data_IF_620241052706
#
_entry.id   IF_620241052706
#
_cell.length_a   1.000
_cell.length_b   1.000
_cell.length_c   1.000
_cell.angle_alpha   90.00
_cell.angle_beta   90.00
_cell.angle_gamma   90.00
#
_symmetry.space_group_name_H-M   'P 1'
#
loop_
_entity.id
_entity.type
_entity.pdbx_description
1 polymer ?
#
# COMPACT_ATOMS: atom_id res chain seq x y z
N UNK A 1 -9.99 -5.60 -24.56
CA UNK A 1 -8.95 -6.33 -25.21
C UNK A 1 -9.57 -7.16 -25.67
N UNK A 2 -10.80 -7.83 -25.21
CA UNK A 2 -11.52 -9.26 -26.05
C UNK A 2 -12.65 -8.74 -27.51
N UNK A 3 -12.47 -6.69 -27.16
CA UNK A 3 -13.61 -6.27 -28.31
C UNK A 3 -12.45 -5.94 -29.26
N UNK A 4 -11.20 -6.02 -29.13
CA UNK A 4 -10.04 -5.96 -30.41
C UNK A 4 -9.98 -7.14 -30.89
N UNK A 5 -10.35 -8.43 -30.20
CA UNK A 5 -10.10 -9.65 -30.91
C UNK A 5 -8.90 -10.56 -30.05
N UNK A 6 -8.48 -9.96 -29.34
CA UNK A 6 -6.93 -10.72 -28.10
C UNK A 6 -7.60 -11.72 -27.23
N UNK A 7 -7.09 -12.84 -27.09
CA UNK A 7 -7.29 -13.27 -26.01
C UNK A 7 -6.50 -13.84 -25.01
N UNK A 8 -6.87 -12.77 -23.71
CA UNK A 8 -5.70 -12.00 -23.31
C UNK A 8 -5.25 -13.45 -22.29
N UNK A 9 -3.87 -13.89 -21.73
CA UNK A 9 -3.84 -15.27 -21.04
C UNK A 9 -2.75 -14.29 -19.97
N UNK A 10 -3.15 -14.43 -18.43
CA UNK A 10 -2.92 -13.56 -17.32
C UNK A 10 -2.12 -15.08 -16.81
N UNK A 11 -0.93 -14.67 -16.64
CA UNK A 11 -0.10 -15.25 -15.75
C UNK A 11 0.76 -14.90 -14.89
N UNK A 12 0.73 -15.22 -13.90
CA UNK A 12 1.50 -14.10 -12.80
C UNK A 12 2.76 -14.77 -12.68
N UNK A 13 3.67 -13.80 -12.78
CA UNK A 13 5.11 -14.21 -13.25
C UNK A 13 6.11 -13.40 -12.15
N UNK A 14 5.17 -12.83 -11.14
CA UNK A 14 5.97 -12.45 -9.73
C UNK A 14 5.89 -10.90 -9.76
N UNK A 15 6.46 -10.42 -9.00
CA UNK A 15 6.83 -9.21 -8.41
C UNK A 15 7.87 -8.34 -8.75
N UNK A 16 7.77 -6.86 -9.40
CA UNK A 16 8.51 -6.29 -9.60
C UNK A 16 8.86 -4.91 -8.93
N UNK A 17 9.60 -4.08 -7.89
CA UNK A 17 10.35 -3.29 -7.50
C UNK A 17 10.29 -2.02 -8.95
N UNK A 18 9.10 -0.77 -9.08
CA UNK A 18 9.26 0.04 -9.85
C UNK A 18 9.05 1.37 -9.17
N UNK A 19 9.81 2.62 -9.96
CA UNK A 19 9.44 4.12 -9.42
C UNK A 19 8.23 4.47 -10.20
N UNK A 20 7.54 5.20 -10.30
CA UNK A 20 6.64 5.92 -10.67
C UNK A 20 7.07 7.84 -10.45
N UNK A 21 6.12 8.22 -11.17
CA UNK A 21 6.10 9.88 -10.96
C UNK A 21 5.84 10.40 -10.04
N UNK A 22 6.38 11.65 -9.79
CA UNK A 22 6.00 12.21 -8.17
C UNK A 22 4.45 12.37 -8.20
N UNK A 23 3.43 12.70 -8.95
CA UNK A 23 2.60 13.45 -9.19
C UNK A 23 1.29 12.18 -8.79
N UNK A 24 1.82 10.81 -9.48
CA UNK A 24 1.35 9.34 -9.50
C UNK A 24 1.22 8.94 -7.81
N UNK A 25 2.42 9.15 -7.51
CA UNK A 25 2.64 8.68 -6.17
C UNK A 25 2.14 9.52 -5.14
N UNK A 26 1.88 11.06 -5.02
CA UNK A 26 0.86 11.42 -4.18
C UNK A 26 -0.31 11.22 -4.27
N UNK A 27 -0.64 10.37 -5.25
CA UNK A 27 -2.04 10.50 -5.84
C UNK A 27 -2.70 9.04 -5.08
N UNK A 28 -1.41 7.58 -5.29
CA UNK A 28 -1.73 6.88 -4.53
C UNK A 28 -1.37 7.07 -2.89
N UNK A 29 -0.98 7.91 -2.28
CA UNK A 29 -0.67 8.51 -0.52
C UNK A 29 -2.15 9.23 -0.63
N UNK A 30 -2.78 9.91 -1.17
CA UNK A 30 -4.20 10.31 -1.09
C UNK A 30 -5.35 9.20 -1.24
N UNK A 31 -4.94 8.24 -1.85
CA UNK A 31 -6.32 7.32 -1.86
C UNK A 31 -5.81 5.87 -0.92
N UNK A 32 -4.38 6.19 -0.13
CA UNK A 32 -4.38 5.39 1.24
C UNK A 32 -5.05 6.25 1.90
N UNK A 33 -4.45 7.39 2.28
CA UNK A 33 -5.14 8.64 3.23
C UNK A 33 -6.71 7.96 3.47
N UNK A 34 -7.30 8.25 2.57
CA UNK A 34 -8.65 8.11 2.35
C UNK A 34 -9.27 6.86 2.49
N UNK A 35 -8.82 5.62 2.51
CA UNK A 35 -9.29 4.56 2.58
C UNK A 35 -8.81 4.30 4.14
N UNK A 36 -8.02 4.88 4.67
CA UNK A 36 -7.48 4.46 6.43
C UNK A 36 -8.73 5.23 6.93
N UNK A 37 -9.09 6.69 6.62
CA UNK A 37 -9.97 7.66 7.20
C UNK A 37 -11.47 7.15 7.12
N UNK A 38 -11.56 6.27 5.97
CA UNK A 38 -12.86 5.50 5.79
C UNK A 38 -13.38 4.44 6.24
N UNK A 39 -11.97 3.78 6.95
CA UNK A 39 -12.09 2.24 7.52
C UNK A 39 -12.61 2.82 8.77
N UNK A 40 -12.10 3.68 9.27
CA UNK A 40 -11.71 4.41 10.79
C UNK A 40 -13.49 4.49 10.95
N UNK A 41 -13.96 5.19 10.00
CA UNK A 41 -15.07 5.82 10.25
C UNK A 41 -16.43 4.55 10.49
N UNK A 42 -16.24 3.82 9.28
CA UNK A 42 -17.06 2.82 9.21
C UNK A 42 -16.85 1.44 9.60
N UNK A 43 -15.77 1.34 10.84
CA UNK A 43 -15.56 0.08 11.03
C UNK A 43 -14.65 0.30 12.04
N UNK A 44 -14.84 0.66 13.33
CA UNK A 44 -13.94 0.79 14.23
C UNK A 44 -13.29 -0.32 14.60
N UNK A 45 -12.00 0.04 14.72
CA UNK A 45 -11.11 0.88 15.34
C UNK A 45 -10.52 1.17 13.89
N UNK A 46 -10.95 0.79 12.91
CA UNK A 46 -10.93 1.13 11.46
C UNK A 46 -9.39 -0.23 11.22
N UNK A 47 -8.86 0.46 10.01
CA UNK A 47 -7.43 -0.72 10.19
C UNK A 47 -6.00 -0.81 10.38
N UNK A 48 -5.82 -2.02 11.35
CA UNK A 48 -4.72 -1.94 11.62
C UNK A 48 -3.58 -3.38 10.98
N UNK A 49 -2.10 -2.59 10.76
CA UNK A 49 -1.26 -3.33 10.45
C UNK A 49 -0.97 -2.60 9.44
N UNK A 50 -0.31 -3.54 8.32
CA UNK A 50 0.14 -2.88 7.02
C UNK A 50 -1.30 -3.45 5.97
N UNK A 51 -1.42 -2.98 4.86
CA UNK A 51 -2.53 -2.83 3.62
C UNK A 51 -1.76 -2.77 2.44
N UNK A 52 -1.98 -3.09 1.11
CA UNK A 52 -1.84 -2.97 -0.11
C UNK A 52 -3.14 -2.40 -0.80
N UNK A 53 -2.87 -1.24 -1.32
CA UNK A 53 -3.93 -0.62 -2.56
C UNK A 53 -3.39 -1.57 -4.15
N UNK A 54 -4.13 -1.95 -4.65
CA UNK A 54 -4.01 -2.61 -6.02
C UNK A 54 -4.49 -1.83 -7.29
N UNK A 55 -3.93 -1.17 -8.03
CA UNK A 55 -4.35 0.02 -8.79
C UNK A 55 -3.87 0.14 -10.11
N UNK A 56 -3.88 0.19 -10.84
CA UNK A 56 -3.13 0.88 -12.38
C UNK A 56 -3.19 2.68 -12.39
N UNK A 57 -2.13 2.82 -13.69
CA UNK A 57 -2.01 4.11 -13.86
C UNK A 57 -2.85 4.01 -15.17
N UNK A 58 -3.83 4.84 -15.19
CA UNK A 58 -4.81 4.82 -16.49
C UNK A 58 -4.84 6.18 -16.99
N UNK A 59 -5.52 6.46 -18.31
CA UNK A 59 -5.13 8.05 -18.49
C UNK A 59 -6.56 8.13 -18.93
N UNK A 60 -7.38 9.43 -18.82
CA UNK A 60 -8.82 9.70 -18.85
C UNK A 60 -8.34 11.35 -19.48
N UNK A 61 -8.58 11.54 -20.72
CA UNK A 61 -8.28 12.58 -20.95
C UNK A 61 -7.14 13.38 -21.42
N UNK A 62 -6.26 12.60 -21.57
CA UNK A 62 -4.62 12.79 -21.16
C UNK A 62 -4.31 13.28 -19.96
N UNK A 63 -5.13 12.79 -19.04
CA UNK A 63 -4.79 13.12 -17.67
C UNK A 63 -4.01 11.40 -16.53
N UNK A 64 -3.32 11.59 -16.43
CA UNK A 64 -2.93 10.17 -15.51
C UNK A 64 -3.48 10.09 -13.93
N UNK A 65 -4.08 9.09 -13.96
CA UNK A 65 -4.83 8.84 -12.70
C UNK A 65 -4.34 7.50 -11.83
N UNK A 66 -4.42 7.45 -10.76
CA UNK A 66 -4.08 6.02 -10.19
C UNK A 66 -5.54 5.28 -9.84
N UNK A 67 -5.92 4.43 -10.10
CA UNK A 67 -7.06 3.94 -10.19
C UNK A 67 -6.87 2.86 -8.90
N UNK A 68 -7.61 2.86 -7.89
CA UNK A 68 -7.76 1.24 -7.04
C UNK A 68 -8.76 0.57 -7.63
N UNK A 69 -8.25 -0.64 -7.60
CA UNK A 69 -9.21 -1.59 -8.48
C UNK A 69 -9.37 -3.01 -7.20
N UNK A 70 -8.71 -3.21 -6.50
CA UNK A 70 -8.56 -3.77 -5.09
C UNK A 70 -7.72 -3.43 -4.09
N UNK A 71 -8.56 -3.63 -2.86
CA UNK A 71 -7.53 -3.75 -1.52
C UNK A 71 -7.53 -4.94 -0.99
N UNK A 72 -6.09 -5.40 -0.41
CA UNK A 72 -5.30 -6.55 0.76
C UNK A 72 -5.38 -5.92 1.99
N UNK A 73 -6.60 -6.46 3.21
CA UNK A 73 -6.20 -5.93 4.17
C UNK A 73 -5.30 -6.64 5.41
N UNK A 74 -4.05 -7.12 4.78
CA UNK A 74 -3.33 -7.92 5.62
C UNK A 74 -1.80 -7.73 4.49
N UNK A 75 -0.83 -8.27 5.34
CA UNK A 75 0.65 -8.03 4.94
C UNK A 75 0.19 -8.61 3.31
N UNK A 76 0.72 -7.61 2.50
CA UNK A 76 0.50 -8.05 1.01
C UNK A 76 1.74 -9.50 0.46
N UNK A 77 1.82 -9.86 -0.59
CA UNK A 77 2.75 -10.81 -0.77
C UNK A 77 3.48 -10.26 -1.57
N UNK A 78 3.38 -8.93 -2.15
CA UNK A 78 4.72 -8.15 -3.00
C UNK A 78 5.61 -7.94 -1.48
N UNK A 79 7.01 -7.94 -2.54
CA UNK A 79 8.48 -7.66 -2.25
C UNK A 79 8.37 -6.63 -0.82
N UNK A 80 9.05 -6.82 -0.14
CA UNK A 80 8.87 -6.17 1.50
C UNK A 80 9.50 -4.53 0.74
N UNK A 81 9.01 -3.66 1.92
CA UNK A 81 9.66 -2.13 1.71
C UNK A 81 10.68 -2.05 1.44
N UNK A 82 11.94 -3.38 2.34
CA UNK A 82 13.29 -2.79 1.90
C UNK A 82 14.22 -2.03 0.90
N UNK A 83 13.48 -2.34 -0.04
CA UNK A 83 14.26 -1.70 -1.84
C UNK A 83 13.75 -0.96 -1.96
N UNK A 84 12.43 -0.31 -1.23
CA UNK A 84 12.34 1.14 -2.12
C UNK A 84 12.74 2.14 -1.23
N UNK A 85 12.88 3.62 -2.05
CA UNK A 85 13.48 4.60 -1.64
C UNK A 85 12.90 5.04 -0.42
N UNK A 86 11.50 5.01 -0.42
CA UNK A 86 10.32 5.82 0.40
C UNK A 86 11.11 5.39 2.08
N UNK A 87 11.57 4.10 2.22
CA UNK A 87 11.96 3.45 3.52
C UNK A 87 12.91 4.58 4.12
N UNK A 88 14.06 4.42 3.26
CA UNK A 88 15.38 5.02 3.21
C UNK A 88 15.37 6.71 3.75
N UNK A 89 14.58 7.03 3.09
CA UNK A 89 12.94 8.22 3.49
C UNK A 89 13.31 8.75 4.25
N UNK A 90 12.22 8.02 5.33
CA UNK A 90 11.46 8.48 6.45
C UNK A 90 12.56 7.81 7.01
N UNK A 91 13.46 6.59 7.24
CA UNK A 91 13.86 6.32 8.30
C UNK A 91 15.36 6.01 8.83
N UNK A 92 15.56 6.76 7.22
CA UNK A 92 17.53 7.22 7.34
C UNK A 92 18.23 5.96 6.93
N UNK A 93 17.05 4.57 7.08
CA UNK A 93 17.67 3.29 6.46
C UNK A 93 16.78 2.44 5.81
N UNK A 94 17.18 1.53 5.19
CA UNK A 94 16.42 -0.01 4.82
C UNK A 94 15.02 -0.26 5.62
N UNK A 95 14.01 -0.07 5.57
CA UNK A 95 12.68 -0.63 6.55
C UNK A 95 11.87 -1.95 5.70
N UNK A 96 11.81 -3.16 6.22
CA UNK A 96 11.36 -4.09 5.86
C UNK A 96 9.94 -4.08 6.54
N UNK A 97 8.90 -4.82 6.18
CA UNK A 97 7.52 -4.58 6.37
C UNK A 97 7.79 -5.06 8.14
N UNK A 98 8.61 -6.62 8.57
CA UNK A 98 8.70 -6.80 9.64
C UNK A 98 9.54 -6.01 10.49
N UNK A 99 10.84 -5.09 10.29
CA UNK A 99 11.11 -4.09 10.83
C UNK A 99 10.16 -3.05 11.31
N UNK A 100 8.93 -2.54 10.49
CA UNK A 100 8.10 -1.66 10.95
C UNK A 100 7.09 -1.82 12.10
N UNK A 101 6.71 -3.14 11.52
CA UNK A 101 5.50 -4.41 12.54
C UNK A 101 6.43 -3.88 14.03
N UNK A 102 8.00 -4.34 13.83
CA UNK A 102 8.78 -4.03 15.20
C UNK A 102 8.69 -2.86 15.89
N UNK A 103 8.87 -1.73 14.88
CA UNK A 103 8.80 -0.85 15.33
C UNK A 103 7.74 -0.23 16.34
N UNK A 104 6.67 -0.05 15.33
CA UNK A 104 5.17 -0.02 15.80
C UNK A 104 4.81 -1.00 17.11
N UNK A 105 5.02 -1.76 17.22
CA UNK A 105 5.24 -2.45 18.57
C UNK A 105 6.15 -2.32 19.55
N UNK A 106 7.07 -1.87 19.64
CA UNK A 106 7.86 -1.04 20.65
C UNK A 106 7.23 -0.05 20.27
N UNK A 107 6.66 1.24 20.10
CA UNK A 107 6.24 2.36 20.43
C UNK A 107 4.92 2.29 21.13
N UNK A 108 4.08 1.21 20.41
CA UNK A 108 2.61 1.06 21.13
C UNK A 108 3.28 0.13 22.79
N UNK A 109 4.03 -0.31 22.96
CA UNK A 109 4.73 -1.04 24.27
C UNK A 109 4.87 0.48 25.16
N UNK A 110 5.30 1.39 24.49
CA UNK A 110 6.29 2.63 25.67
C UNK A 110 4.86 3.54 25.67
N UNK A 111 4.17 3.64 24.86
CA UNK A 111 3.22 4.73 24.98
C UNK A 111 1.95 3.76 25.72
N UNK A 112 2.16 2.29 26.24
CA UNK A 112 0.97 1.66 26.90
C UNK A 112 -0.41 1.15 26.15
N UNK A 113 -0.33 1.41 24.87
CA UNK A 113 -1.36 1.29 23.84
C UNK A 113 -1.35 -0.29 23.41
N UNK A 114 -0.28 -1.15 23.71
CA UNK A 114 -0.10 -1.92 22.94
C UNK A 114 -1.77 -3.06 22.64
N UNK A 115 -2.49 -2.65 23.47
CA UNK A 115 -3.54 -3.82 23.28
C UNK A 115 -4.51 -3.04 22.76
N UNK A 116 -4.16 -1.55 21.94
CA UNK A 116 -4.96 -0.92 20.65
C UNK A 116 -4.28 -1.53 19.34
N UNK A 117 -3.28 -2.10 19.19
CA UNK A 117 -1.90 -2.94 18.09
C UNK A 117 -2.41 -4.47 17.99
N UNK A 118 -3.27 -4.80 18.83
CA UNK A 118 -2.77 -6.36 18.99
C UNK A 118 -4.03 -6.74 19.08
N UNK A 119 -4.89 -7.75 18.45
CA UNK A 119 -6.18 -8.25 18.20
C UNK A 119 -6.16 -9.41 18.99
#
# INVERSE_FOLDING_TARGET
LLDAGYKPSMIETGHIACTTKESILEKAFVAGEKFVELLKKEAEPGIIGPFALQGAIASFEGKEEFVVFDVSMRIPGSPGTRFTPSTTYKYGRPVSYGDRIAMELAKAVKEEKLLDVVT
#
